data_IF_746578606428
#
_entry.id   IF_746578606428
#
_cell.length_a   1.000
_cell.length_b   1.000
_cell.length_c   1.000
_cell.angle_alpha   90.00
_cell.angle_beta   90.00
_cell.angle_gamma   90.00
#
_symmetry.space_group_name_H-M   'P 1'
#
loop_
_entity.id
_entity.type
_entity.pdbx_description
1 polymer ?
#
# COMPACT_ATOMS: atom_id res chain seq x y z
N UNK A 1 51.62 3.36 76.62
CA UNK A 1 52.33 2.41 77.58
C UNK A 1 52.34 1.09 76.88
N UNK A 2 53.60 0.95 76.59
CA UNK A 2 54.21 -0.56 75.61
C UNK A 2 53.41 -0.46 74.49
N UNK A 3 54.75 -0.18 73.67
CA UNK A 3 55.75 -1.23 72.73
C UNK A 3 55.81 -2.14 72.51
N UNK A 4 56.36 -2.70 70.91
CA UNK A 4 56.76 -3.51 70.52
C UNK A 4 56.23 -4.99 69.90
N UNK A 5 56.43 -5.67 68.87
CA UNK A 5 57.62 -5.63 68.20
C UNK A 5 57.44 -5.92 66.68
N UNK A 6 58.28 -5.87 65.87
CA UNK A 6 58.48 -5.58 64.78
C UNK A 6 59.49 -7.19 64.15
N UNK A 7 59.16 -8.03 63.36
CA UNK A 7 59.55 -9.20 62.80
C UNK A 7 59.48 -8.87 61.31
N UNK A 8 60.90 -9.07 60.56
CA UNK A 8 60.88 -9.24 59.18
C UNK A 8 61.19 -10.40 58.69
N UNK A 9 60.47 -11.12 57.98
CA UNK A 9 60.90 -12.38 57.05
C UNK A 9 61.08 -12.15 56.04
N UNK A 10 61.48 -12.25 55.10
CA UNK A 10 62.32 -12.29 53.42
C UNK A 10 61.39 -13.09 52.63
N UNK A 11 61.26 -12.86 51.31
CA UNK A 11 61.35 -13.49 50.28
C UNK A 11 61.52 -14.62 49.88
N UNK A 12 60.53 -15.35 49.22
CA UNK A 12 60.85 -16.24 48.49
C UNK A 12 59.85 -15.70 47.23
N UNK A 13 60.24 -15.10 45.87
CA UNK A 13 59.56 -15.53 44.64
C UNK A 13 59.48 -16.29 43.86
N UNK A 14 58.18 -16.64 43.71
CA UNK A 14 57.83 -17.64 43.15
C UNK A 14 56.87 -16.99 41.60
N UNK A 15 57.39 -16.44 40.40
CA UNK A 15 56.73 -16.39 39.26
C UNK A 15 55.89 -17.47 38.43
N UNK A 16 54.40 -17.47 39.24
CA UNK A 16 53.32 -18.10 38.90
C UNK A 16 52.81 -17.08 37.20
N UNK A 17 53.12 -17.38 36.35
CA UNK A 17 52.86 -17.15 35.21
C UNK A 17 51.57 -17.61 34.94
N UNK A 18 50.38 -16.89 35.37
CA UNK A 18 48.90 -16.67 35.63
C UNK A 18 48.59 -16.30 34.33
N UNK A 19 48.42 -17.26 33.16
CA UNK A 19 47.42 -17.27 31.95
C UNK A 19 46.09 -16.79 32.56
N UNK A 20 45.91 -15.37 32.25
CA UNK A 20 44.45 -15.57 32.05
C UNK A 20 44.29 -16.24 31.01
N UNK A 21 43.16 -17.07 30.65
CA UNK A 21 42.44 -16.65 29.65
C UNK A 21 41.73 -15.77 29.10
N UNK A 22 42.19 -14.97 28.40
CA UNK A 22 41.08 -14.01 26.71
C UNK A 22 40.18 -14.50 26.78
N UNK A 23 39.45 -14.43 27.89
CA UNK A 23 37.78 -14.75 27.16
C UNK A 23 37.73 -13.47 26.09
N UNK A 24 38.11 -14.06 24.70
CA UNK A 24 37.69 -13.27 23.55
C UNK A 24 36.25 -12.81 24.05
N UNK A 25 35.71 -12.02 24.20
CA UNK A 25 34.50 -11.51 24.43
C UNK A 25 33.34 -12.04 23.17
N UNK A 26 32.91 -12.96 23.10
CA UNK A 26 31.94 -13.06 22.17
C UNK A 26 31.63 -11.95 21.70
N UNK A 27 31.72 -11.58 20.27
CA UNK A 27 30.58 -10.32 19.73
C UNK A 27 29.61 -10.51 19.80
N UNK A 28 28.62 -9.88 20.63
CA UNK A 28 26.86 -10.23 20.65
C UNK A 28 26.56 -9.91 18.69
N UNK A 29 26.47 -11.21 17.99
CA UNK A 29 26.60 -11.45 16.59
C UNK A 29 25.04 -10.91 16.79
N UNK A 30 24.05 -10.28 17.30
CA UNK A 30 23.01 -9.97 17.25
C UNK A 30 23.27 -8.70 16.72
N UNK A 31 22.21 -8.80 15.52
CA UNK A 31 22.31 -7.18 14.77
C UNK A 31 20.86 -6.80 14.42
N UNK A 32 20.50 -5.67 15.44
CA UNK A 32 18.76 -4.81 15.48
C UNK A 32 18.75 -3.86 14.09
N UNK A 33 17.85 -4.50 13.63
CA UNK A 33 17.46 -3.39 12.61
C UNK A 33 16.14 -3.22 12.94
N UNK A 34 15.68 -1.44 12.75
CA UNK A 34 14.45 -0.72 12.98
C UNK A 34 13.56 -0.78 11.55
N UNK A 35 12.21 -1.21 11.84
CA UNK A 35 11.24 -1.25 10.78
C UNK A 35 10.00 -0.48 10.61
N UNK A 36 10.00 0.76 10.07
CA UNK A 36 8.94 1.76 10.09
C UNK A 36 7.35 1.22 9.39
N UNK A 37 6.56 1.11 9.83
CA UNK A 37 5.33 0.92 9.38
C UNK A 37 4.35 2.05 9.10
N UNK A 38 3.33 1.80 8.58
CA UNK A 38 2.08 2.43 8.76
C UNK A 38 0.78 1.51 8.96
N UNK A 39 1.28 0.25 9.28
CA UNK A 39 -0.11 -0.47 10.02
C UNK A 39 -0.98 -0.60 11.59
N UNK A 40 -2.16 -0.36 11.14
CA UNK A 40 -3.11 0.40 12.26
C UNK A 40 -3.97 -0.94 12.10
N UNK A 41 -4.72 -0.88 13.75
CA UNK A 41 -5.94 -1.52 13.62
C UNK A 41 -5.62 -3.48 13.87
N UNK A 42 -6.43 -4.16 12.73
CA UNK A 42 -6.48 -5.64 12.29
C UNK A 42 -5.19 -5.26 11.46
N UNK A 43 -4.63 -4.65 10.33
CA UNK A 43 -3.28 -5.01 9.88
C UNK A 43 -2.32 -4.81 10.31
N UNK A 44 -2.26 -3.77 11.63
CA UNK A 44 -0.98 -3.77 12.59
C UNK A 44 -0.81 -5.07 13.67
N UNK A 45 -1.72 -5.41 14.33
CA UNK A 45 -1.88 -6.77 14.35
C UNK A 45 -1.48 -7.67 14.22
N UNK A 46 -1.51 -7.85 12.71
CA UNK A 46 -1.32 -8.76 11.88
C UNK A 46 0.06 -8.76 11.59
N UNK A 47 0.91 -7.54 11.44
CA UNK A 47 1.83 -7.07 11.62
C UNK A 47 2.88 -7.60 12.62
N UNK A 48 2.84 -7.04 13.32
CA UNK A 48 2.99 -7.37 14.90
C UNK A 48 3.71 -8.76 15.19
N UNK A 49 2.05 -9.64 14.73
CA UNK A 49 2.40 -10.90 14.88
C UNK A 49 3.38 -11.39 13.82
N UNK A 50 3.48 -11.04 12.91
CA UNK A 50 4.54 -11.69 11.82
C UNK A 50 6.36 -11.22 11.90
N UNK A 51 6.22 -10.51 12.63
CA UNK A 51 7.51 -9.23 12.90
C UNK A 51 7.98 -10.33 14.61
N UNK A 52 7.01 -10.50 15.22
CA UNK A 52 7.61 -11.63 16.62
C UNK A 52 7.75 -12.69 16.27
N UNK A 53 7.01 -13.41 15.08
CA UNK A 53 7.47 -14.74 14.05
C UNK A 53 8.42 -15.02 14.06
N UNK A 54 8.89 -13.82 12.97
CA UNK A 54 10.91 -13.36 12.52
C UNK A 54 11.57 -13.77 13.70
N UNK A 55 11.29 -12.47 14.42
CA UNK A 55 11.95 -12.67 16.13
C UNK A 55 12.30 -13.71 16.55
N UNK A 56 11.43 -14.67 17.09
CA UNK A 56 11.48 -16.13 17.33
C UNK A 56 12.03 -16.98 16.77
N UNK A 57 11.87 -17.21 15.18
CA UNK A 57 12.25 -18.31 14.50
C UNK A 57 13.72 -17.49 13.30
N UNK A 58 13.58 -17.47 12.34
CA UNK A 58 14.28 -16.67 11.45
C UNK A 58 15.55 -15.81 12.13
N UNK A 59 15.18 -15.08 12.46
CA UNK A 59 15.71 -13.88 13.42
C UNK A 59 16.76 -14.27 14.51
N UNK A 60 16.19 -14.95 15.40
CA UNK A 60 16.97 -16.23 15.98
C UNK A 60 18.03 -17.28 15.78
N UNK A 61 17.61 -17.83 15.00
CA UNK A 61 18.56 -18.34 13.98
C UNK A 61 19.54 -17.65 13.49
N UNK A 62 19.32 -16.57 13.08
CA UNK A 62 20.39 -15.69 12.38
C UNK A 62 21.01 -14.75 13.31
N UNK A 63 20.92 -14.97 14.11
CA UNK A 63 20.88 -13.47 15.28
C UNK A 63 20.37 -11.99 14.91
N UNK A 64 19.11 -11.94 14.23
CA UNK A 64 18.72 -10.65 14.09
C UNK A 64 17.69 -10.61 15.05
N UNK A 65 17.46 -9.31 15.29
CA UNK A 65 16.37 -8.43 16.13
C UNK A 65 15.42 -7.12 15.25
N UNK A 66 14.39 -7.68 14.44
CA UNK A 66 13.44 -6.50 14.04
C UNK A 66 12.73 -5.62 15.08
N UNK A 67 12.69 -4.58 15.37
CA UNK A 67 12.09 -3.62 16.28
C UNK A 67 10.75 -2.37 15.23
N UNK A 68 9.78 -3.10 15.76
CA UNK A 68 8.72 -2.87 14.98
C UNK A 68 8.59 -1.14 15.33
N UNK A 69 7.97 -0.33 14.67
CA UNK A 69 7.85 1.05 14.95
C UNK A 69 6.44 1.65 14.00
N UNK A 70 5.49 1.78 14.59
CA UNK A 70 4.34 2.23 14.02
C UNK A 70 4.43 3.83 13.69
N UNK A 71 4.53 4.23 12.49
CA UNK A 71 4.37 5.75 12.76
C UNK A 71 3.86 6.48 11.94
N UNK A 72 1.97 6.11 11.71
CA UNK A 72 0.99 6.61 11.36
C UNK A 72 1.25 6.57 9.79
N UNK A 73 0.45 7.36 9.22
CA UNK A 73 0.67 7.83 7.62
C UNK A 73 1.76 8.70 7.37
N UNK A 74 2.48 9.30 8.58
CA UNK A 74 3.86 9.94 8.18
C UNK A 74 5.15 9.57 7.55
N UNK A 75 4.87 7.96 7.15
CA UNK A 75 6.55 8.01 7.47
C UNK A 75 7.12 8.50 5.98
N UNK A 76 6.50 8.76 4.82
CA UNK A 76 7.61 9.27 3.75
C UNK A 76 7.68 10.70 4.02
N UNK A 77 6.84 11.44 4.84
CA UNK A 77 7.24 12.87 4.78
C UNK A 77 8.04 12.91 6.54
N UNK A 78 7.97 11.73 7.49
CA UNK A 78 9.59 11.57 7.91
C UNK A 78 10.98 11.52 7.19
N UNK A 79 10.72 10.41 6.29
CA UNK A 79 12.02 10.03 5.72
C UNK A 79 12.40 11.51 4.65
N UNK A 80 11.37 12.10 4.03
CA UNK A 80 11.74 13.41 3.37
C UNK A 80 12.81 14.08 4.22
N UNK A 81 12.34 14.56 5.28
CA UNK A 81 12.76 15.29 6.59
C UNK A 81 14.04 14.95 6.57
N UNK A 82 14.57 13.96 7.13
CA UNK A 82 15.36 13.01 7.24
C UNK A 82 16.65 13.03 5.78
N UNK A 83 16.13 12.61 5.12
CA UNK A 83 16.61 13.34 3.87
C UNK A 83 17.23 14.50 3.88
N UNK A 84 16.40 15.68 3.79
CA UNK A 84 16.96 17.06 3.38
C UNK A 84 17.61 17.26 4.52
N UNK A 85 17.67 17.16 6.04
CA UNK A 85 18.49 17.32 6.79
C UNK A 85 20.44 16.46 6.63
N UNK A 86 20.17 15.41 5.77
CA UNK A 86 21.38 14.25 5.61
C UNK A 86 21.58 13.75 6.89
N UNK A 87 20.35 13.46 7.62
CA UNK A 87 20.24 12.75 9.03
C UNK A 87 20.35 11.03 8.68
N UNK A 88 21.37 10.71 7.99
CA UNK A 88 21.52 9.07 7.62
C UNK A 88 21.25 8.34 9.29
N UNK A 89 21.53 8.98 9.94
CA UNK A 89 21.67 8.29 11.49
C UNK A 89 20.20 7.49 11.99
N UNK A 90 19.46 8.36 12.03
CA UNK A 90 18.01 7.98 12.32
C UNK A 90 16.78 7.75 11.01
N UNK A 91 17.49 7.58 9.50
CA UNK A 91 16.35 6.51 8.94
C UNK A 91 16.42 5.37 9.88
N UNK A 92 15.37 4.22 9.80
CA UNK A 92 14.86 3.20 9.58
C UNK A 92 15.74 2.26 8.80
N UNK A 93 16.19 1.04 9.34
CA UNK A 93 17.01 0.32 8.26
C UNK A 93 15.74 -0.35 7.14
N UNK A 94 14.57 -1.06 7.76
CA UNK A 94 13.59 -1.02 6.34
C UNK A 94 12.18 -0.43 6.33
N UNK A 95 11.82 0.54 6.02
CA UNK A 95 10.71 1.33 5.81
C UNK A 95 9.45 0.81 4.28
N UNK A 96 8.20 0.39 5.41
CA UNK A 96 7.35 0.31 4.46
C UNK A 96 6.81 1.74 3.81
N UNK A 97 6.85 1.86 2.51
CA UNK A 97 6.33 2.94 1.58
C UNK A 97 4.99 2.75 0.46
N UNK A 98 4.49 3.42 0.39
CA UNK A 98 3.60 3.06 -0.33
C UNK A 98 4.20 3.08 -1.98
N UNK A 99 3.55 2.25 -3.08
CA UNK A 99 4.66 2.22 -4.16
C UNK A 99 4.66 3.54 -4.99
N UNK A 100 3.93 4.39 -4.93
CA UNK A 100 3.71 5.87 -5.36
C UNK A 100 4.59 6.73 -4.92
N UNK A 101 5.28 5.75 -3.47
CA UNK A 101 6.63 6.86 -3.21
C UNK A 101 7.71 7.21 -3.13
N UNK A 102 7.81 5.67 -4.60
CA UNK A 102 9.27 5.34 -5.08
C UNK A 102 9.79 6.65 -5.67
N UNK A 103 9.21 7.57 -6.72
CA UNK A 103 9.97 8.68 -7.01
C UNK A 103 10.75 9.53 -5.96
N UNK A 104 10.03 9.38 -4.58
CA UNK A 104 10.95 10.39 -3.38
C UNK A 104 11.73 9.42 -3.28
N UNK A 105 11.65 8.32 -3.00
CA UNK A 105 12.80 7.62 -2.29
C UNK A 105 13.94 7.05 -2.99
N UNK A 106 14.11 7.18 -4.18
CA UNK A 106 14.80 6.91 -5.10
C UNK A 106 16.23 8.03 -5.49
N UNK A 107 15.76 9.25 -4.78
CA UNK A 107 16.38 10.49 -4.49
C UNK A 107 17.45 10.26 -3.15
N UNK A 108 16.97 9.57 -2.28
CA UNK A 108 18.00 9.22 -1.16
C UNK A 108 19.00 8.28 -1.21
N UNK A 109 19.99 9.48 -0.93
CA UNK A 109 21.51 8.72 -0.86
C UNK A 109 21.64 7.40 -0.11
N UNK A 110 20.90 7.02 0.63
CA UNK A 110 20.66 6.27 1.75
C UNK A 110 19.88 4.46 1.19
N UNK A 111 19.08 4.85 0.02
CA UNK A 111 18.75 4.02 -0.45
C UNK A 111 18.66 3.44 -1.23
N UNK A 112 19.47 1.33 -0.70
CA UNK A 112 19.96 0.58 -1.28
C UNK A 112 18.55 -0.43 -2.36
N UNK A 113 19.12 -0.76 -3.47
CA UNK A 113 17.87 -1.26 -4.62
C UNK A 113 17.65 -2.92 -4.17
N UNK A 114 17.00 -3.14 -4.33
CA UNK A 114 16.27 -4.53 -3.96
C UNK A 114 17.35 -5.58 -5.08
N UNK A 115 16.88 -4.63 -6.89
CA UNK A 115 17.75 -5.12 -7.95
C UNK A 115 19.57 -5.41 -7.48
N UNK A 116 19.83 -4.65 -6.78
CA UNK A 116 21.02 -4.99 -6.58
C UNK A 116 21.48 -5.87 -5.60
N UNK A 117 20.95 -6.14 -4.17
CA UNK A 117 20.92 -7.77 -3.83
C UNK A 117 20.54 -8.51 -4.24
N UNK A 118 19.89 -8.48 -5.34
CA UNK A 118 19.25 -9.78 -6.45
C UNK A 118 20.76 -10.52 -7.25
N UNK A 119 21.43 -9.31 -7.44
CA UNK A 119 22.39 -9.39 -8.37
C UNK A 119 23.82 -9.55 -7.86
N UNK A 120 24.10 -9.51 -6.52
CA UNK A 120 24.75 -10.02 -5.64
C UNK A 120 24.94 -11.08 -5.07
N UNK A 121 23.18 -11.67 -5.52
CA UNK A 121 23.05 -13.41 -5.25
C UNK A 121 23.30 -13.79 -3.95
N UNK A 122 23.40 -13.23 -2.71
CA UNK A 122 23.42 -13.40 -1.48
C UNK A 122 22.11 -13.46 -1.07
N UNK A 123 21.81 -15.02 0.57
CA UNK A 123 20.90 -14.96 0.56
C UNK A 123 19.19 -15.16 0.11
N UNK A 124 19.37 -15.38 -1.05
CA UNK A 124 18.41 -15.29 -1.70
C UNK A 124 17.16 -16.45 -1.19
N UNK A 125 16.47 -15.99 -0.87
CA UNK A 125 15.23 -17.15 0.24
C UNK A 125 13.57 -16.71 -0.49
N UNK A 126 13.59 -16.04 -1.56
CA UNK A 126 12.72 -15.51 -2.22
C UNK A 126 13.15 -15.02 -3.41
N UNK A 127 13.09 -16.07 -4.54
CA UNK A 127 13.18 -15.64 -6.13
C UNK A 127 12.95 -14.84 -6.62
N UNK A 128 12.98 -14.20 -7.36
CA UNK A 128 12.52 -12.59 -7.84
C UNK A 128 11.69 -13.04 -9.18
N UNK A 129 11.37 -14.02 -9.55
CA UNK A 129 10.80 -14.89 -10.47
C UNK A 129 9.36 -15.69 -10.00
N UNK A 130 9.58 -16.06 -8.54
CA UNK A 130 8.58 -15.98 -7.82
C UNK A 130 7.53 -14.77 -7.40
N UNK A 131 8.16 -13.94 -7.60
CA UNK A 131 7.19 -12.71 -7.22
C UNK A 131 6.06 -12.22 -8.16
N UNK A 132 5.34 -11.85 -7.94
CA UNK A 132 4.07 -11.35 -9.14
C UNK A 132 4.33 -10.24 -9.92
N UNK A 133 3.67 -10.17 -10.88
CA UNK A 133 4.26 -9.44 -12.05
C UNK A 133 3.77 -8.14 -11.92
N UNK A 134 3.03 -7.96 -11.41
CA UNK A 134 1.72 -6.69 -11.03
C UNK A 134 2.79 -5.78 -10.01
N UNK A 135 3.39 -6.50 -8.89
CA UNK A 135 3.98 -6.12 -7.80
C UNK A 135 5.35 -5.78 -8.17
N UNK A 136 5.92 -6.19 -9.15
CA UNK A 136 7.39 -6.19 -9.38
C UNK A 136 7.19 -4.80 -10.43
N UNK A 137 6.41 -4.36 -11.32
CA UNK A 137 5.95 -3.29 -12.10
C UNK A 137 5.90 -2.14 -10.65
N UNK A 138 4.88 -2.81 -9.83
CA UNK A 138 4.40 -1.39 -9.05
C UNK A 138 5.56 -0.77 -8.36
N UNK A 139 7.17 -1.43 -7.94
CA UNK A 139 8.09 -1.07 -7.54
C UNK A 139 9.55 -0.86 -8.30
N UNK A 140 8.80 -0.93 -9.62
CA UNK A 140 10.61 -0.79 -10.73
C UNK A 140 10.51 0.30 -11.32
N UNK A 141 12.06 1.18 -11.43
CA UNK A 141 12.17 1.98 -12.17
C UNK A 141 13.17 1.84 -13.22
N UNK A 142 12.83 2.20 -14.32
CA UNK A 142 14.04 2.03 -15.17
C UNK A 142 14.56 0.64 -15.58
N UNK A 143 13.56 -0.14 -15.36
CA UNK A 143 13.99 -1.25 -15.25
C UNK A 143 14.69 -2.36 -13.99
N UNK A 144 15.08 -1.59 -12.97
CA UNK A 144 15.36 -2.18 -11.93
C UNK A 144 14.24 -2.10 -10.39
N UNK A 145 14.45 -3.32 -9.82
CA UNK A 145 13.52 -3.25 -8.53
C UNK A 145 14.21 -2.16 -7.65
N UNK A 146 13.11 -1.07 -7.03
CA UNK A 146 13.95 -0.43 -6.11
C UNK A 146 13.87 -0.55 -4.74
N UNK A 147 12.49 -1.76 -4.62
CA UNK A 147 12.08 -2.03 -3.18
C UNK A 147 11.37 -3.48 -3.16
N UNK A 148 11.85 -4.32 -1.86
CA UNK A 148 10.45 -5.44 -1.87
C UNK A 148 9.17 -5.15 -2.20
N UNK A 149 8.32 -5.69 -2.83
CA UNK A 149 7.02 -6.03 -2.73
C UNK A 149 6.55 -6.37 -1.57
N UNK A 150 5.82 -5.80 -0.93
CA UNK A 150 5.18 -6.37 0.49
C UNK A 150 3.34 -7.02 0.14
N UNK A 151 2.78 -5.55 0.54
CA UNK A 151 0.97 -5.89 0.58
C UNK A 151 0.44 -5.23 -0.77
N UNK A 152 0.18 -6.36 -1.52
CA UNK A 152 -0.54 -5.90 -2.93
C UNK A 152 -2.22 -5.47 -2.50
N UNK A 153 -2.72 -4.03 -2.98
CA UNK A 153 -3.81 -4.20 -3.04
C UNK A 153 -5.05 -4.10 -4.14
N UNK A 154 -6.22 -4.14 -4.55
CA UNK A 154 -6.91 -3.79 -5.76
C UNK A 154 -8.13 -3.31 -5.38
N UNK A 155 -8.84 -2.24 -5.70
CA UNK A 155 -9.81 -1.50 -5.66
C UNK A 155 -10.73 -2.27 -6.25
N UNK A 156 -12.19 -2.40 -5.54
CA UNK A 156 -13.05 -2.73 -5.58
C UNK A 156 -14.58 -1.86 -5.24
N UNK A 157 -15.58 -2.75 -5.54
CA UNK A 157 -16.97 -2.16 -5.03
C UNK A 157 -17.40 -2.86 -4.09
N UNK A 158 -17.63 -2.69 -2.85
CA UNK A 158 -18.19 -2.93 -1.79
C UNK A 158 -19.70 -2.64 -1.82
N UNK A 159 -20.49 -3.41 -1.35
CA UNK A 159 -21.88 -3.50 -1.69
C UNK A 159 -23.13 -4.52 -0.11
N UNK A 160 -23.77 -3.42 -0.08
CA UNK A 160 -24.85 -4.42 0.84
C UNK A 160 -25.78 -4.79 0.36
N UNK A 161 -25.70 -6.10 0.10
CA UNK A 161 -26.62 -7.66 0.22
C UNK A 161 -27.93 -7.37 0.08
N UNK A 162 -28.18 -6.81 1.48
CA UNK A 162 -29.35 -7.34 2.25
C UNK A 162 -30.14 -5.92 1.44
N UNK A 163 -29.55 -4.12 1.41
CA UNK A 163 -30.07 -3.40 0.66
C UNK A 163 -30.72 -3.30 -0.61
N UNK A 164 -30.04 -4.05 -1.12
CA UNK A 164 -29.52 -4.44 -3.18
C UNK A 164 -31.12 -5.42 -2.86
N UNK A 165 -31.77 -6.32 -2.02
CA UNK A 165 -33.12 -6.98 -2.41
C UNK A 165 -34.08 -5.88 -1.96
N UNK A 166 -33.32 -5.27 -0.60
CA UNK A 166 -34.57 -4.31 -0.43
C UNK A 166 -35.06 -3.56 -1.20
N UNK A 167 -34.51 -3.12 -2.02
CA UNK A 167 -34.55 -1.80 -3.01
C UNK A 167 -34.92 -2.68 -4.69
N UNK A 168 -34.95 -4.42 -4.54
CA UNK A 168 -35.17 -4.70 -5.94
C UNK A 168 -34.24 -5.24 -6.97
N UNK A 169 -32.91 -4.86 -6.13
CA UNK A 169 -31.74 -4.77 -6.87
C UNK A 169 -31.70 -6.20 -6.89
N UNK A 170 -30.89 -7.22 -7.53
CA UNK A 170 -29.98 -8.14 -7.77
C UNK A 170 -28.51 -8.34 -7.44
N UNK A 171 -28.82 -8.67 -5.97
CA UNK A 171 -27.31 -8.55 -4.96
C UNK A 171 -26.75 -9.44 -5.50
N UNK A 172 -26.46 -10.46 -7.29
CA UNK A 172 -26.03 -11.50 -7.42
C UNK A 172 -25.47 -11.57 -8.56
N UNK A 173 -26.07 -9.55 -8.98
CA UNK A 173 -25.22 -8.73 -10.21
C UNK A 173 -25.15 -7.85 -9.89
N UNK A 174 -23.70 -7.32 -9.02
CA UNK A 174 -23.71 -5.81 -8.58
C UNK A 174 -23.12 -5.56 -9.88
N UNK A 175 -23.40 -3.91 -10.05
CA UNK A 175 -22.79 -2.78 -11.21
C UNK A 175 -21.43 -3.37 -11.63
N UNK A 176 -21.52 -3.46 -13.07
CA UNK A 176 -20.08 -4.00 -13.63
C UNK A 176 -19.54 -2.71 -14.37
N UNK A 177 -20.45 -1.44 -14.44
CA UNK A 177 -20.13 0.27 -15.03
C UNK A 177 -20.27 1.31 -13.91
N UNK A 178 -20.07 2.25 -14.80
CA UNK A 178 -20.45 3.30 -13.58
C UNK A 178 -21.68 4.09 -13.81
N UNK A 179 -21.80 3.73 -15.05
CA UNK A 179 -24.02 4.13 -15.45
C UNK A 179 -24.84 3.15 -14.51
N UNK A 180 -24.16 1.38 -14.36
CA UNK A 180 -25.10 0.99 -13.78
C UNK A 180 -24.78 1.02 -12.12
N UNK A 181 -23.57 1.58 -12.02
CA UNK A 181 -23.49 2.18 -10.41
C UNK A 181 -24.58 3.57 -9.98
N UNK A 182 -24.47 4.33 -11.26
CA UNK A 182 -25.33 5.22 -10.69
C UNK A 182 -27.02 4.90 -10.70
N UNK A 183 -27.51 3.95 -11.35
CA UNK A 183 -28.80 3.30 -11.88
C UNK A 183 -28.83 2.72 -10.16
N UNK A 184 -27.73 1.89 -10.07
CA UNK A 184 -28.26 1.17 -8.53
C UNK A 184 -28.64 2.26 -7.39
N UNK A 185 -26.88 3.64 -7.42
CA UNK A 185 -27.44 4.29 -6.59
C UNK A 185 -28.74 5.02 -6.43
N UNK A 186 -29.46 5.73 -7.53
CA UNK A 186 -30.85 6.28 -7.81
C UNK A 186 -31.96 4.64 -6.59
N UNK A 187 -31.77 3.81 -7.44
CA UNK A 187 -32.82 3.37 -6.41
C UNK A 187 -32.36 2.89 -4.09
N UNK A 188 -31.09 3.19 -4.42
CA UNK A 188 -30.59 2.60 -2.71
C UNK A 188 -30.91 3.83 -1.99
N UNK A 189 -30.68 4.71 -2.28
CA UNK A 189 -30.87 6.47 -2.00
C UNK A 189 -32.60 6.46 -1.14
N UNK A 190 -32.07 6.71 0.43
CA UNK A 190 -33.49 7.06 1.26
C UNK A 190 -33.73 8.42 1.60
N UNK A 191 -34.84 9.27 1.30
CA UNK A 191 -34.94 10.44 1.64
C UNK A 191 -36.19 10.96 2.68
N UNK A 192 -35.98 11.50 3.77
CA UNK A 192 -37.10 12.04 4.37
C UNK A 192 -37.26 13.77 3.52
N UNK A 193 -38.26 13.83 2.92
CA UNK A 193 -38.01 15.41 2.19
C UNK A 193 -37.10 15.71 1.40
N UNK A 194 -36.32 16.61 1.75
CA UNK A 194 -35.11 17.28 0.90
C UNK A 194 -33.56 16.73 1.50
N UNK A 195 -34.24 15.77 2.75
CA UNK A 195 -32.85 15.71 3.26
C UNK A 195 -32.23 13.11 2.79
N UNK A 196 -31.34 14.02 2.73
CA UNK A 196 -31.08 12.09 2.37
C UNK A 196 -30.53 11.25 3.68
N UNK A 197 -31.35 10.63 3.93
CA UNK A 197 -31.44 9.66 5.68
C UNK A 197 -30.67 8.46 5.38
N UNK A 198 -30.36 7.84 3.88
CA UNK A 198 -29.43 6.88 3.51
C UNK A 198 -29.15 7.27 2.01
N UNK A 199 -27.35 7.13 1.93
CA UNK A 199 -26.88 7.00 0.73
C UNK A 199 -27.18 5.86 -0.27
N UNK A 200 -26.99 6.29 -1.58
CA UNK A 200 -26.92 5.05 -2.57
C UNK A 200 -25.81 4.68 -2.16
N UNK A 201 -24.35 5.70 -2.85
CA UNK A 201 -22.91 5.39 -3.09
C UNK A 201 -22.33 6.42 -1.92
N UNK A 202 -21.07 5.84 -1.35
CA UNK A 202 -19.89 7.03 -0.50
C UNK A 202 -18.59 6.65 -1.32
N UNK A 203 -18.01 7.29 -1.70
CA UNK A 203 -16.44 7.40 -2.25
C UNK A 203 -15.93 8.76 -2.39
N UNK A 204 -14.87 9.28 -1.87
CA UNK A 204 -14.13 10.26 -2.14
C UNK A 204 -13.28 9.39 -3.19
N UNK A 205 -13.60 10.42 -4.48
CA UNK A 205 -12.52 9.95 -5.65
C UNK A 205 -11.09 10.84 -5.50
N UNK A 206 -10.50 9.85 -5.25
CA UNK A 206 -9.16 10.77 -5.09
C UNK A 206 -8.30 10.13 -6.21
N UNK A 207 -6.87 10.36 -5.80
CA UNK A 207 -5.43 9.97 -7.23
C UNK A 207 -5.81 8.39 -7.49
N UNK A 208 -5.81 7.45 -6.17
CA UNK A 208 -5.74 6.38 -6.55
C UNK A 208 -6.67 5.95 -7.89
N UNK A 209 -8.50 6.40 -6.92
CA UNK A 209 -9.77 6.20 -7.45
C UNK A 209 -9.37 6.69 -8.99
N UNK A 210 -9.11 8.15 -8.87
CA UNK A 210 -8.86 8.48 -10.33
C UNK A 210 -7.57 7.67 -11.44
N UNK A 211 -6.79 7.09 -11.41
CA UNK A 211 -5.89 6.25 -11.90
C UNK A 211 -6.16 5.18 -12.05
N UNK A 212 -7.24 4.26 -11.44
CA UNK A 212 -7.62 3.30 -11.81
C UNK A 212 -8.65 3.11 -13.09
N UNK A 213 -9.65 4.36 -13.24
CA UNK A 213 -10.85 4.98 -14.03
C UNK A 213 -9.95 4.94 -15.38
N UNK A 214 -8.97 6.31 -15.37
CA UNK A 214 -8.42 6.29 -16.11
C UNK A 214 -7.42 5.45 -17.00
N UNK A 215 -6.75 4.76 -16.09
CA UNK A 215 -5.66 3.52 -16.41
C UNK A 215 -6.41 1.89 -16.99
N UNK A 216 -7.64 1.85 -16.37
CA UNK A 216 -8.52 0.72 -17.14
C UNK A 216 -9.11 0.66 -18.32
N UNK A 217 -9.81 2.07 -19.15
CA UNK A 217 -10.22 1.99 -20.25
C UNK A 217 -9.34 1.65 -21.67
N UNK A 218 -10.25 1.65 -22.08
CA UNK A 218 -9.45 0.57 -23.42
C UNK A 218 -8.97 -0.63 -23.12
N UNK A 219 -7.63 -0.93 -23.78
CA UNK A 219 -6.75 -2.12 -23.19
C UNK A 219 -6.41 -2.01 -22.26
N UNK A 220 -5.48 -0.87 -22.02
CA UNK A 220 -5.17 0.22 -20.93
C UNK A 220 -4.44 1.46 -21.16
N UNK A 221 -4.67 2.15 -19.88
CA UNK A 221 -3.93 3.35 -20.16
C UNK A 221 -3.30 3.94 -19.45
N UNK A 222 -2.59 5.55 -19.52
CA UNK A 222 -2.06 5.53 -18.65
C UNK A 222 -2.55 7.73 -18.63
N UNK A 223 -2.23 8.21 -17.12
CA UNK A 223 -2.71 9.39 -16.82
C UNK A 223 -1.57 10.69 -16.83
N UNK A 224 -0.22 10.09 -17.48
CA UNK A 224 0.23 10.74 -17.52
C UNK A 224 1.80 10.37 -18.47
N UNK A 225 2.37 11.19 -19.31
CA UNK A 225 3.39 11.00 -19.96
C UNK A 225 4.47 10.07 -19.75
N UNK A 226 3.94 9.76 -18.93
CA UNK A 226 5.70 8.33 -18.67
C UNK A 226 5.39 7.06 -18.48
N UNK A 227 3.95 6.46 -19.23
CA UNK A 227 3.87 5.42 -19.31
C UNK A 227 3.77 4.41 -18.00
N UNK A 228 2.92 5.02 -17.32
CA UNK A 228 2.58 4.77 -15.60
C UNK A 228 3.68 4.92 -14.82
N UNK A 229 5.22 5.38 -15.08
CA UNK A 229 6.42 5.26 -14.34
C UNK A 229 7.21 4.80 -15.06
N UNK A 230 7.19 4.05 -16.23
CA UNK A 230 7.79 3.27 -16.76
C UNK A 230 8.90 4.02 -17.75
N UNK A 231 8.19 4.67 -17.99
CA UNK A 231 9.35 6.00 -18.83
C UNK A 231 9.99 7.29 -18.41
N UNK A 232 10.08 7.04 -16.97
CA UNK A 232 10.22 8.39 -16.25
C UNK A 232 9.42 8.87 -15.44
N UNK A 233 10.10 10.41 -14.77
CA UNK A 233 8.83 10.49 -14.07
C UNK A 233 7.96 11.37 -15.39
N UNK A 234 6.85 11.55 -14.51
CA UNK A 234 5.91 12.28 -15.11
C UNK A 234 5.98 13.42 -15.10
N UNK A 235 5.74 14.70 -16.32
CA UNK A 235 5.76 16.05 -16.60
C UNK A 235 4.59 16.53 -16.70
N UNK A 236 3.73 15.94 -17.41
CA UNK A 236 2.35 16.71 -17.75
C UNK A 236 1.40 15.29 -17.81
N UNK A 237 0.12 15.83 -17.78
CA UNK A 237 -0.91 14.67 -18.14
C UNK A 237 -0.93 14.64 -19.51
N UNK A 238 -1.66 13.12 -20.20
CA UNK A 238 -2.30 13.09 -21.11
C UNK A 238 -3.47 12.72 -21.34
N UNK A 239 -4.11 11.85 -19.62
CA UNK A 239 -5.49 11.78 -20.20
C UNK A 239 -6.93 13.07 -20.62
N UNK A 240 -6.11 14.14 -20.67
CA UNK A 240 -6.49 15.09 -21.18
C UNK A 240 -6.89 15.44 -23.05
N UNK A 241 -5.65 14.59 -23.42
CA UNK A 241 -5.57 14.54 -24.80
C UNK A 241 -5.94 13.69 -25.32
N UNK A 242 -6.09 12.83 -24.71
CA UNK A 242 -6.54 11.03 -25.38
C UNK A 242 -8.09 10.76 -24.86
N UNK A 243 -8.69 11.73 -24.19
CA UNK A 243 -10.01 11.91 -24.24
C UNK A 243 -10.75 10.94 -22.90
N UNK A 244 -9.77 10.22 -22.21
CA UNK A 244 -10.24 9.26 -20.87
C UNK A 244 -10.36 10.00 -20.30
N UNK A 245 -10.32 11.07 -19.76
CA UNK A 245 -10.50 11.80 -18.47
C UNK A 245 -11.97 12.50 -18.61
N UNK A 246 -12.37 13.06 -20.10
CA UNK A 246 -14.05 13.69 -20.37
C UNK A 246 -14.74 12.39 -20.59
N UNK A 247 -14.29 10.95 -20.62
CA UNK A 247 -14.97 9.94 -20.61
C UNK A 247 -15.68 9.71 -19.15
N UNK A 248 -14.54 9.44 -18.50
CA UNK A 248 -14.59 8.99 -16.75
C UNK A 248 -15.58 10.64 -16.32
N UNK A 249 -15.52 11.70 -16.36
CA UNK A 249 -16.15 12.86 -16.00
C UNK A 249 -17.79 12.78 -16.22
N UNK A 250 -18.03 12.14 -17.73
CA UNK A 250 -19.25 12.24 -17.78
C UNK A 250 -20.05 10.86 -17.75
N UNK A 251 -19.31 9.80 -17.49
CA UNK A 251 -19.97 9.01 -16.77
C UNK A 251 -20.58 9.36 -15.27
N UNK A 252 -19.44 10.33 -14.68
CA UNK A 252 -19.26 10.44 -13.42
C UNK A 252 -20.59 11.10 -12.86
N UNK A 253 -20.76 12.16 -13.71
CA UNK A 253 -22.23 13.22 -13.71
C UNK A 253 -23.31 12.46 -13.81
N UNK A 254 -23.34 11.07 -13.85
CA UNK A 254 -24.78 10.36 -13.87
C UNK A 254 -24.76 9.91 -12.25
N UNK A 255 -23.34 9.04 -11.90
CA UNK A 255 -23.47 9.16 -10.26
C UNK A 255 -24.34 9.99 -9.58
N UNK A 256 -23.46 11.58 -9.59
CA UNK A 256 -24.24 12.64 -9.21
C UNK A 256 -25.31 13.19 -9.34
N UNK A 257 -26.18 12.81 -10.81
CA UNK A 257 -27.25 13.00 -10.93
C UNK A 257 -28.21 11.85 -10.32
N UNK A 258 -27.64 11.02 -9.75
CA UNK A 258 -28.77 10.30 -9.26
C UNK A 258 -29.17 10.45 -8.45
N UNK A 259 -28.49 11.59 -7.55
CA UNK A 259 -29.20 12.10 -5.93
C UNK A 259 -28.69 10.78 -4.89
N UNK A 260 -28.28 10.06 -4.47
CA UNK A 260 -27.53 9.18 -3.52
C UNK A 260 -26.36 9.11 -3.68
N UNK A 261 -25.37 10.30 -4.06
CA UNK A 261 -24.08 9.86 -3.89
C UNK A 261 -23.31 11.21 -3.00
N UNK A 262 -22.73 10.49 -2.01
CA UNK A 262 -21.95 11.06 -1.08
C UNK A 262 -20.28 11.27 -1.54
N UNK A 263 -20.54 12.36 -1.47
CA UNK A 263 -18.57 12.30 -2.12
C UNK A 263 -17.09 12.65 -0.83
N UNK A 264 -17.41 11.31 0.50
CA UNK A 264 -16.42 11.39 1.24
C UNK A 264 -16.31 10.11 1.70
N UNK A 265 -14.93 10.09 2.04
CA UNK A 265 -15.08 9.01 2.68
C UNK A 265 -14.28 8.84 4.60
N UNK A 266 -15.02 9.91 5.26
CA UNK A 266 -14.72 9.97 6.41
C UNK A 266 -15.95 9.03 7.36
N UNK A 267 -14.66 8.06 7.86
CA UNK A 267 -15.01 6.90 8.61
C UNK A 267 -16.33 5.90 7.77
N UNK A 268 -15.38 5.73 6.52
CA UNK A 268 -16.22 5.14 5.05
C UNK A 268 -16.54 3.91 6.28
N UNK A 269 -15.44 2.86 6.98
CA UNK A 269 -16.02 1.23 7.34
C UNK A 269 -16.84 1.57 7.95
N UNK A 270 -17.01 2.38 9.53
CA UNK A 270 -17.92 2.09 10.29
C UNK A 270 -19.28 2.70 9.45
N UNK A 271 -19.39 3.68 8.76
CA UNK A 271 -20.46 3.90 7.82
C UNK A 271 -21.08 3.19 7.41
N UNK A 272 -20.11 2.49 6.47
CA UNK A 272 -21.08 0.79 6.07
C UNK A 272 -21.58 -0.06 6.80
N UNK A 273 -20.77 -0.57 7.98
CA UNK A 273 -21.41 -1.51 8.96
C UNK A 273 -22.32 -0.42 9.92
N UNK A 274 -22.64 0.87 9.80
CA UNK A 274 -23.71 1.51 10.43
C UNK A 274 -24.90 0.92 9.22
N UNK A 275 -24.59 1.11 8.01
CA UNK A 275 -25.65 0.69 6.97
C UNK A 275 -26.15 2.01 6.26
N UNK A 276 -25.47 3.12 6.77
CA UNK A 276 -25.63 4.68 6.10
C UNK A 276 -25.36 4.41 4.14
N UNK A 277 -24.66 3.92 3.93
CA UNK A 277 -25.16 4.01 2.49
C UNK A 277 -25.07 2.32 1.74
N UNK A 278 -25.37 2.28 0.49
CA UNK A 278 -25.47 0.99 -0.41
C UNK A 278 -24.29 0.58 -0.38
N UNK A 279 -23.10 1.53 -1.04
CA UNK A 279 -22.54 0.67 -2.05
C UNK A 279 -21.06 1.92 -1.19
N UNK A 280 -19.70 1.01 -1.79
CA UNK A 280 -18.54 2.25 -1.68
C UNK A 280 -17.31 1.47 -2.39
N UNK A 281 -16.67 2.57 -2.89
CA UNK A 281 -15.71 1.71 -3.59
C UNK A 281 -14.08 1.92 -2.74
N UNK A 282 -13.97 0.65 -2.34
CA UNK A 282 -12.71 1.05 -1.06
C UNK A 282 -11.55 -0.36 -1.87
N UNK A 283 -10.46 -0.18 -1.10
CA UNK A 283 -9.25 -1.29 -1.37
C UNK A 283 -9.35 -2.66 -0.63
N UNK A 284 -9.30 -3.67 -1.09
CA UNK A 284 -9.15 -4.83 -0.71
C UNK A 284 -8.50 -5.06 0.61
N UNK A 285 -7.56 -4.32 0.83
CA UNK A 285 -7.11 -4.15 2.21
C UNK A 285 -8.36 -3.51 3.45
N UNK A 286 -9.46 -3.79 2.95
CA UNK A 286 -10.26 -3.09 4.11
C UNK A 286 -11.38 -4.28 4.58
N UNK A 287 -11.17 -5.73 3.41
CA UNK A 287 -11.74 -6.64 3.82
C UNK A 287 -11.91 -7.13 5.19
N UNK A 288 -10.47 -7.38 5.69
CA UNK A 288 -10.41 -7.75 7.69
C UNK A 288 -11.50 -7.23 8.58
N UNK A 289 -10.84 -5.32 8.28
CA UNK A 289 -11.65 -4.61 8.96
C UNK A 289 -13.50 -4.60 8.46
N UNK A 290 -14.10 -4.69 7.37
CA UNK A 290 -14.88 -4.81 7.09
C UNK A 290 -16.02 -6.19 7.67
N UNK A 291 -15.56 -7.14 7.29
CA UNK A 291 -15.76 -8.31 7.80
C UNK A 291 -15.86 -8.50 9.70
N UNK A 292 -14.71 -7.54 10.14
CA UNK A 292 -14.88 -7.21 11.83
C UNK A 292 -15.88 -6.59 12.23
N UNK A 293 -15.89 -5.76 11.37
CA UNK A 293 -17.55 -3.99 11.85
C UNK A 293 -18.75 -4.67 11.62
N UNK A 294 -18.92 -5.30 10.55
CA UNK A 294 -20.18 -6.07 9.78
C UNK A 294 -21.10 -7.21 10.72
N UNK A 295 -20.19 -8.06 10.84
CA UNK A 295 -20.00 -9.53 11.56
C UNK A 295 -21.42 -10.48 11.11
N UNK A 296 -22.61 -10.30 11.66
CA UNK A 296 -23.41 -11.10 11.11
C UNK A 296 -24.69 -9.92 11.00
N UNK A 297 -24.58 -8.90 11.09
CA UNK A 297 -25.50 -8.23 10.85
C UNK A 297 -26.17 -7.53 9.72
N UNK A 298 -25.76 -7.91 8.30
CA UNK A 298 -26.32 -7.99 7.40
C UNK A 298 -25.41 -8.57 6.29
N UNK A 299 -25.93 -9.24 5.16
CA UNK A 299 -25.21 -9.87 4.19
C UNK A 299 -24.07 -8.78 3.01
N UNK A 300 -23.13 -8.68 2.37
CA UNK A 300 -22.20 -7.83 1.93
C UNK A 300 -21.39 -8.75 1.04
N UNK A 301 -20.76 -7.57 -0.11
CA UNK A 301 -20.39 -8.65 -1.20
C UNK A 301 -19.16 -7.40 -1.71
N UNK A 302 -18.15 -8.07 -2.30
CA UNK A 302 -17.17 -7.10 -3.15
C UNK A 302 -17.35 -7.96 -4.78
N UNK A 303 -17.59 -6.58 -5.66
CA UNK A 303 -17.26 -6.66 -6.75
C UNK A 303 -16.12 -6.03 -7.66
N UNK A 304 -15.51 -6.49 -8.88
CA UNK A 304 -14.64 -5.38 -9.31
C UNK A 304 -14.72 -4.41 -9.36
N UNK A 305 -14.11 -3.25 -9.70
CA UNK A 305 -14.09 -1.60 -9.72
C UNK A 305 -15.26 -1.73 -11.26
N UNK A 306 -16.25 -1.22 -11.00
CA UNK A 306 -17.39 -0.51 -12.33
C UNK A 306 -16.44 0.22 -13.10
N UNK A 307 -16.79 -0.12 -14.67
CA UNK A 307 -15.42 0.61 -15.52
C UNK A 307 -16.28 1.44 -16.14
N UNK A 308 -15.63 2.57 -16.90
CA UNK A 308 -16.16 3.42 -17.28
C UNK A 308 -16.86 3.13 -18.56
N UNK A 309 -16.58 2.16 -18.85
CA UNK A 309 -17.18 1.34 -20.32
C UNK A 309 -17.23 0.02 -20.19
N UNK A 310 -18.49 -0.39 -20.44
CA UNK A 310 -18.53 -2.11 -20.44
C UNK A 310 -17.45 -2.70 -21.38
N UNK A 311 -17.15 -2.19 -22.40
CA UNK A 311 -15.73 -2.58 -23.61
C UNK A 311 -14.28 -2.71 -22.95
N UNK A 312 -13.48 -2.03 -21.88
CA UNK A 312 -12.81 -1.61 -21.43
C UNK A 312 -12.54 -2.71 -20.41
N UNK A 313 -10.91 -3.25 -20.93
CA UNK A 313 -10.14 -4.52 -20.70
C UNK A 313 -9.31 -4.15 -19.66
N UNK A 314 -8.30 -3.00 -19.75
CA UNK A 314 -7.51 -2.73 -18.85
C UNK A 314 -7.72 -2.86 -17.05
N UNK A 315 -8.31 -2.99 -16.30
CA UNK A 315 -8.15 -3.37 -15.60
C UNK A 315 -8.19 -2.55 -14.54
N UNK A 316 -7.06 -2.56 -13.13
CA UNK A 316 -7.02 -1.82 -12.04
C UNK A 316 -5.26 -2.02 -11.90
N UNK A 317 -4.78 -0.39 -12.08
CA UNK A 317 -3.66 -0.88 -11.31
C UNK A 317 -3.37 -1.58 -9.53
N UNK A 318 -2.33 -2.01 -9.36
CA UNK A 318 -2.38 -2.82 -8.23
C UNK A 318 -1.93 -1.26 -7.08
N UNK A 319 -2.51 -1.27 -6.09
CA UNK A 319 -2.31 -0.82 -5.11
C UNK A 319 -1.54 -0.83 -3.60
N UNK A 320 -1.17 -0.62 -2.78
CA UNK A 320 -0.87 -1.39 -1.68
C UNK A 320 0.84 -0.55 -1.27
N UNK A 321 1.77 -1.42 -0.40
CA UNK A 321 3.20 -0.72 -0.30
C UNK A 321 4.20 -1.70 -0.41
N UNK A 322 5.69 -0.98 -0.19
CA UNK A 322 6.74 -2.16 -0.39
C UNK A 322 7.67 -1.58 0.57
N UNK A 323 8.51 -2.81 0.85
CA UNK A 323 9.55 -2.42 1.83
C UNK A 323 11.11 -1.53 1.29
N UNK A 324 11.53 -0.32 1.70
CA UNK A 324 12.66 0.40 1.29
C UNK A 324 13.53 0.05 2.84
N UNK A 325 14.42 -0.58 1.97
CA UNK A 325 15.97 -0.72 2.89
C UNK A 325 16.51 0.35 2.62
N UNK A 326 17.37 1.21 3.85
CA UNK A 326 18.35 1.99 4.08
C UNK A 326 19.65 1.34 4.70
N UNK A 327 20.67 2.01 3.88
CA UNK A 327 21.96 1.96 4.71
C UNK A 327 22.34 3.04 4.91
N UNK A 328 22.76 2.57 6.47
CA UNK A 328 23.26 3.55 7.33
C UNK A 328 24.93 4.00 7.83
N UNK A 329 25.22 3.07 6.68
CA UNK A 329 26.91 2.85 6.71
C UNK A 329 27.05 1.66 7.69
N UNK A 330 26.41 0.58 7.75
CA UNK A 330 26.51 -0.69 8.10
C UNK A 330 26.26 -2.26 7.32
N UNK A 331 26.36 -2.52 6.98
CA UNK A 331 26.54 -3.96 6.11
C UNK A 331 25.86 -4.70 6.51
N UNK A 332 26.31 -5.49 7.82
CA UNK A 332 25.42 -5.98 8.61
C UNK A 332 24.24 -5.95 9.10
N UNK A 333 23.80 -4.61 9.34
CA UNK A 333 22.49 -4.17 8.96
C UNK A 333 21.51 -4.13 7.93
N UNK A 334 22.14 -4.00 6.79
CA UNK A 334 21.60 -3.92 5.05
C UNK A 334 21.49 -5.74 4.95
N UNK A 335 22.04 -6.51 5.44
CA UNK A 335 22.50 -8.07 5.21
C UNK A 335 21.03 -8.69 5.77
N UNK A 336 20.83 -8.37 7.01
CA UNK A 336 19.71 -8.13 8.04
C UNK A 336 18.37 -7.46 7.47
N UNK A 337 17.79 -6.60 7.36
CA UNK A 337 17.01 -6.05 6.47
C UNK A 337 16.53 -6.65 4.97
N UNK A 338 17.74 -7.45 3.91
CA UNK A 338 17.17 -8.06 2.78
C UNK A 338 16.59 -9.69 3.60
N UNK A 339 17.65 -10.39 4.44
CA UNK A 339 16.64 -11.37 5.14
C UNK A 339 15.28 -11.16 5.58
N UNK A 340 14.95 -9.85 6.37
CA UNK A 340 13.71 -9.48 6.74
C UNK A 340 12.97 -9.30 5.81
N UNK A 341 12.92 -8.63 4.67
CA UNK A 341 12.13 -8.04 3.73
C UNK A 341 11.82 -9.34 2.73
N UNK A 342 12.59 -10.04 2.45
CA UNK A 342 12.58 -11.74 1.60
C UNK A 342 11.51 -12.50 2.29
N UNK A 343 12.03 -12.50 4.02
CA UNK A 343 10.61 -13.41 5.06
C UNK A 343 9.42 -12.50 4.63
N UNK A 344 8.99 -11.60 5.19
CA UNK A 344 7.92 -10.90 4.38
C UNK A 344 7.52 -11.57 3.66
N UNK A 345 8.24 -11.19 2.10
CA UNK A 345 7.23 -11.55 0.50
C UNK A 345 7.58 -13.16 0.56
N UNK A 346 7.63 -14.07 1.37
CA UNK A 346 7.69 -15.15 1.50
C UNK A 346 6.38 -16.20 1.53
N UNK A 347 6.04 -17.40 0.74
CA UNK A 347 4.68 -17.70 0.80
C UNK A 347 3.84 -17.81 1.77
N UNK A 348 4.60 -18.49 2.63
CA UNK A 348 3.67 -19.09 4.25
C UNK A 348 4.04 -17.72 5.18
N UNK A 349 4.34 -16.01 4.75
CA UNK A 349 4.05 -15.00 5.58
C UNK A 349 2.90 -14.32 4.88
N UNK A 350 3.01 -14.18 3.48
CA UNK A 350 2.07 -13.72 2.77
C UNK A 350 0.65 -14.36 3.00
N UNK A 351 0.63 -15.68 2.95
CA UNK A 351 -0.42 -16.46 3.20
C UNK A 351 -1.33 -16.13 4.71
N UNK A 352 -0.37 -16.12 6.27
CA UNK A 352 -0.60 -15.49 7.36
C UNK A 352 -1.30 -14.18 7.01
N UNK A 353 0.23 -13.30 6.66
CA UNK A 353 -0.81 -11.68 6.37
C UNK A 353 -1.75 -11.44 5.43
N UNK A 354 -2.68 -11.48 4.46
CA UNK A 354 -2.74 -11.33 3.43
C UNK A 354 -4.50 -11.83 3.92
N UNK A 355 -4.74 -13.04 4.44
CA UNK A 355 -5.39 -13.51 4.95
C UNK A 355 -6.25 -13.10 6.39
N UNK A 356 -5.61 -12.23 7.02
CA UNK A 356 -5.52 -11.82 7.88
C UNK A 356 -5.70 -10.40 7.78
N UNK A 357 -5.80 -9.52 6.63
CA UNK A 357 -6.00 -8.29 6.02
C UNK A 357 -6.83 -8.13 5.08
N UNK A 358 -6.50 -8.93 4.09
CA UNK A 358 -7.29 -8.83 3.01
C UNK A 358 -6.46 -8.00 1.86
N UNK A 359 -5.14 -7.69 1.77
CA UNK A 359 -4.35 -7.53 1.38
C UNK A 359 -4.33 -8.71 -0.05
N UNK A 360 -3.34 -8.44 -1.26
CA UNK A 360 -3.11 -9.79 -1.96
C UNK A 360 -1.65 -10.07 -2.50
N UNK A 361 -1.00 -11.18 -2.60
CA UNK A 361 0.33 -11.92 -2.17
C UNK A 361 0.83 -11.49 -3.50
N UNK A 362 2.17 -10.91 -2.75
CA UNK A 362 2.95 -10.72 -4.12
C UNK A 362 4.22 -11.70 -4.60
N UNK A 363 3.71 -13.07 -3.90
CA UNK A 363 4.61 -13.91 -3.89
C UNK A 363 3.35 -15.06 -4.59
N UNK A 364 3.70 -15.11 -6.07
CA UNK A 364 2.41 -16.17 -6.68
C UNK A 364 2.41 -17.32 -6.11
N UNK A 365 3.98 -18.03 -5.59
CA UNK A 365 4.03 -19.12 -4.98
C UNK A 365 2.88 -19.63 -3.51
N UNK A 366 2.62 -18.06 -3.05
CA UNK A 366 1.73 -18.17 -1.78
C UNK A 366 0.30 -18.95 -2.53
N UNK A 367 -0.18 -18.82 -3.41
CA UNK A 367 -1.69 -19.69 -4.18
C UNK A 367 -1.51 -20.76 -3.97
N UNK A 368 -0.13 -21.51 -3.42
CA UNK A 368 0.12 -23.14 -3.50
C UNK A 368 -0.14 -23.41 -2.47
N UNK A 369 0.29 -22.51 -1.01
CA UNK A 369 0.06 -22.84 0.48
C UNK A 369 -1.61 -23.18 0.80
N UNK A 370 -1.57 -24.27 1.36
CA UNK A 370 -2.92 -24.48 1.69
C UNK A 370 -3.81 -23.98 2.63
N UNK A 371 -3.40 -23.21 3.27
CA UNK A 371 -3.94 -22.18 4.45
C UNK A 371 -4.60 -21.25 3.00
N UNK A 372 -3.55 -20.69 1.90
CA UNK A 372 -4.14 -19.39 1.33
C UNK A 372 -5.44 -19.95 0.27
N UNK A 373 -5.09 -21.79 0.28
CA UNK A 373 -6.02 -21.90 -1.34
C UNK A 373 -7.37 -22.29 -0.45
N UNK A 374 -7.18 -23.01 1.14
CA UNK A 374 -8.46 -22.87 2.06
C UNK A 374 -9.51 -21.70 1.79
N UNK A 375 -8.60 -20.75 2.15
CA UNK A 375 -8.92 -19.25 2.62
C UNK A 375 -9.59 -18.53 1.24
N UNK A 376 -9.31 -18.76 0.10
CA UNK A 376 -9.68 -18.76 -0.94
C UNK A 376 -11.18 -19.26 -1.45
N UNK A 377 -11.56 -20.03 -1.08
CA UNK A 377 -12.55 -20.94 -1.10
C UNK A 377 -13.48 -20.61 -0.04
N UNK A 378 -13.00 -20.07 1.03
CA UNK A 378 -14.19 -19.96 2.20
C UNK A 378 -14.64 -18.45 1.92
N UNK A 379 -14.07 -17.38 1.39
CA UNK A 379 -13.78 -15.96 1.24
C UNK A 379 -13.79 -15.14 -0.17
N UNK A 380 -15.65 -16.00 -0.87
CA UNK A 380 -15.57 -15.49 -2.04
C UNK A 380 -15.35 -13.46 -1.94
N UNK A 381 -15.36 -12.47 -0.64
CA UNK A 381 -15.04 -11.27 -1.08
C UNK A 381 -13.85 -10.96 -1.23
N UNK A 382 -12.97 -11.62 -0.85
CA UNK A 382 -11.26 -11.67 -1.48
C UNK A 382 -11.06 -12.28 -2.55
N UNK A 383 -11.32 -13.36 -3.14
CA UNK A 383 -11.49 -14.09 -4.19
C UNK A 383 -11.56 -13.01 -5.27
N UNK A 384 -12.95 -12.13 -5.18
CA UNK A 384 -12.95 -11.07 -6.32
C UNK A 384 -11.65 -10.17 -6.34
N UNK A 385 -11.09 -9.77 -5.24
CA UNK A 385 -10.08 -8.70 -5.50
C UNK A 385 -8.90 -9.68 -6.50
N UNK A 386 -8.60 -10.85 -5.80
CA UNK A 386 -7.32 -11.91 -6.56
C UNK A 386 -7.71 -11.88 -8.07
N UNK A 387 -9.11 -11.92 -8.29
CA UNK A 387 -9.55 -12.84 -9.44
C UNK A 387 -9.41 -11.33 -10.57
N UNK A 388 -10.23 -10.08 -9.64
CA UNK A 388 -9.80 -9.05 -10.50
C UNK A 388 -8.14 -8.12 -10.95
N UNK A 389 -7.30 -8.57 -10.08
CA UNK A 389 -6.01 -8.34 -10.53
C UNK A 389 -5.47 -9.00 -11.11
N UNK A 390 -5.55 -10.65 -11.45
CA UNK A 390 -5.30 -11.41 -12.07
C UNK A 390 -5.63 -11.13 -13.52
N UNK A 391 -6.74 -10.55 -13.64
CA UNK A 391 -7.52 -10.25 -14.86
C UNK A 391 -6.81 -9.23 -15.98
N UNK A 392 -6.36 -8.16 -14.92
CA UNK A 392 -6.30 -6.08 -15.16
C UNK A 392 -4.68 -6.72 -16.03
N UNK A 393 -4.42 -6.05 -16.70
CA UNK A 393 -3.27 -5.71 -17.82
C UNK A 393 -2.26 -5.08 -16.75
N UNK A 394 -1.18 -5.90 -16.74
CA UNK A 394 0.22 -5.50 -16.23
C UNK A 394 0.24 -4.09 -16.07
N UNK A 395 0.32 -3.46 -17.12
CA UNK A 395 0.71 -2.04 -18.03
C UNK A 395 -0.24 -1.06 -17.09
N UNK A 396 -1.21 -1.57 -16.67
CA UNK A 396 -2.41 -0.53 -15.67
C UNK A 396 -1.34 -0.07 -14.27
N UNK A 397 -0.65 0.94 -14.31
CA UNK A 397 0.32 1.44 -13.06
C UNK A 397 -0.04 2.91 -12.50
N UNK A 398 0.15 2.95 -11.63
CA UNK A 398 -0.03 4.21 -10.63
C UNK A 398 1.13 4.79 -11.56
N UNK A 399 0.85 6.54 -12.15
CA UNK A 399 2.08 7.13 -12.05
C UNK A 399 3.35 7.34 -11.20
N UNK A 400 4.72 7.18 -12.30
CA UNK A 400 5.61 7.50 -10.96
C UNK A 400 5.41 9.04 -10.95
N UNK A 401 5.30 10.27 -10.34
CA UNK A 401 5.15 11.45 -10.16
C UNK A 401 5.77 12.10 -8.77
N UNK A 402 6.55 13.14 -8.66
CA UNK A 402 6.37 13.71 -7.34
C UNK A 402 5.96 14.07 -6.63
N UNK A 403 4.81 14.76 -7.17
CA UNK A 403 3.52 16.09 -6.76
C UNK A 403 2.36 14.76 -6.47
N UNK A 404 2.90 13.42 -6.35
CA UNK A 404 1.38 12.50 -6.22
C UNK A 404 0.48 12.83 -4.58
N UNK A 405 0.97 13.66 -3.35
CA UNK A 405 -0.20 14.32 -2.58
C UNK A 405 -0.75 15.32 -2.84
N UNK A 406 -0.16 16.48 -3.91
CA UNK A 406 -0.58 17.79 -4.43
C UNK A 406 -1.72 17.18 -5.45
N UNK A 407 -1.81 16.08 -6.67
CA UNK A 407 -2.17 15.62 -6.95
C UNK A 407 -3.64 15.18 -6.56
N UNK A 408 -3.71 14.05 -5.64
CA UNK A 408 -4.26 13.59 -4.83
C UNK A 408 -5.10 14.65 -4.04
N UNK A 409 -4.64 15.87 -3.38
CA UNK A 409 -5.39 17.23 -3.01
C UNK A 409 -5.95 17.69 -4.52
N UNK A 410 -5.09 17.78 -5.32
CA UNK A 410 -6.26 18.47 -6.51
C UNK A 410 -7.26 17.72 -7.18
N UNK A 411 -7.12 16.44 -7.23
CA UNK A 411 -8.19 15.48 -7.76
C UNK A 411 -9.61 15.13 -6.60
N UNK A 412 -9.02 15.23 -5.37
CA UNK A 412 -9.79 15.48 -4.67
C UNK A 412 -10.79 16.08 -4.02
N UNK A 413 -10.63 17.62 -4.01
CA UNK A 413 -11.21 18.53 -4.23
C UNK A 413 -11.92 18.89 -5.01
N UNK A 414 -11.64 18.97 -6.39
CA UNK A 414 -12.49 18.89 -7.48
C UNK A 414 -13.39 18.04 -7.76
N UNK A 415 -12.95 16.82 -7.31
CA UNK A 415 -14.20 15.72 -7.41
C UNK A 415 -15.35 16.03 -6.31
N UNK A 416 -14.77 16.50 -5.09
CA UNK A 416 -15.78 16.71 -4.50
C UNK A 416 -16.73 17.58 -4.31
N UNK A 417 -16.29 18.96 -5.04
CA UNK A 417 -17.30 20.46 -5.26
C UNK A 417 -17.97 20.08 -6.54
N UNK A 418 -17.38 19.21 -7.65
CA UNK A 418 -18.32 18.57 -8.24
C UNK A 418 -19.40 17.50 -7.82
N UNK A 419 -19.27 16.51 -7.03
CA UNK A 419 -19.97 15.73 -6.04
C UNK A 419 -20.84 16.67 -5.61
N UNK A 420 -20.80 17.94 -4.72
CA UNK A 420 -21.84 18.68 -4.25
C UNK A 420 -22.39 19.84 -4.85
N UNK A 421 -22.21 19.40 -6.57
CA UNK A 421 -23.13 20.42 -7.45
C UNK A 421 -22.31 22.06 -7.12
N UNK A 422 -21.51 22.34 -7.18
CA UNK A 422 -20.51 23.20 -6.78
C UNK A 422 -19.58 23.72 -7.96
N UNK A 423 -19.59 22.65 -8.89
CA UNK A 423 -18.90 22.31 -10.28
C UNK A 423 -19.48 21.98 -11.20
N UNK A 424 -19.77 22.41 -12.20
CA UNK A 424 -19.88 21.80 -13.28
C UNK A 424 -18.61 20.57 -13.68
N UNK A 425 -18.69 19.46 -14.58
CA UNK A 425 -17.99 19.21 -15.76
C UNK A 425 -17.07 19.57 -16.77
N UNK A 426 -17.31 20.59 -16.62
CA UNK A 426 -16.15 21.38 -18.00
C UNK A 426 -15.11 22.10 -17.00
N UNK A 427 -15.38 22.65 -15.72
CA UNK A 427 -14.73 23.67 -14.89
C UNK A 427 -14.17 22.54 -13.81
N UNK A 428 -14.85 20.98 -13.74
CA UNK A 428 -13.77 20.31 -12.78
C UNK A 428 -12.76 19.80 -14.21
N UNK A 429 -13.50 19.11 -15.22
CA UNK A 429 -12.07 18.61 -16.30
C UNK A 429 -10.35 20.14 -15.99
N UNK A 430 -11.30 21.42 -16.08
CA UNK A 430 -10.25 22.58 -16.58
C UNK A 430 -9.31 22.13 -15.46
N UNK A 431 -10.09 22.05 -14.50
CA UNK A 431 -9.37 22.63 -13.12
C UNK A 431 -8.69 21.36 -12.67
N UNK A 432 -8.49 20.59 -12.98
CA UNK A 432 -7.96 19.05 -13.02
C UNK A 432 -6.66 19.39 -13.66
N UNK A 433 -6.78 18.99 -14.68
CA UNK A 433 -6.00 19.50 -15.83
C UNK A 433 -4.68 20.68 -15.63
N UNK A 434 -5.48 21.99 -15.41
CA UNK A 434 -4.59 22.61 -15.12
C UNK A 434 -4.05 22.88 -13.79
N UNK A 435 -4.27 22.66 -12.86
CA UNK A 435 -3.56 22.65 -11.48
C UNK A 435 -2.93 21.72 -11.77
N UNK A 436 -2.89 20.49 -11.49
CA UNK A 436 -1.83 19.17 -11.86
C UNK A 436 -0.73 19.24 -12.86
N UNK A 437 -0.58 20.50 -14.04
CA UNK A 437 0.17 20.69 -15.03
C UNK A 437 1.12 21.60 -14.33
N UNK A 438 0.58 23.03 -14.04
CA UNK A 438 1.13 23.90 -13.20
C UNK A 438 2.30 22.90 -11.96
N UNK A 439 1.45 22.46 -11.01
CA UNK A 439 2.54 21.28 -9.90
C UNK A 439 3.55 21.22 -10.86
N UNK A 440 3.28 20.18 -11.79
CA UNK A 440 4.25 19.19 -12.61
C UNK A 440 5.05 20.15 -13.06
N UNK A 441 4.45 21.14 -14.00
CA UNK A 441 5.61 22.19 -14.65
C UNK A 441 6.88 22.76 -13.39
N UNK A 442 6.11 23.09 -12.18
CA UNK A 442 6.97 23.87 -11.44
C UNK A 442 7.79 22.83 -10.52
N UNK A 443 8.03 21.63 -10.70
CA UNK A 443 8.76 20.61 -10.35
C UNK A 443 10.16 20.53 -11.89
N UNK A 444 9.69 20.27 -12.79
CA UNK A 444 10.22 20.52 -13.96
C UNK A 444 10.95 21.51 -13.30
N UNK A 445 10.84 23.02 -13.70
CA UNK A 445 11.85 24.10 -13.78
C UNK A 445 12.24 23.94 -12.46
N UNK A 446 12.30 23.40 -11.53
CA UNK A 446 13.22 23.64 -10.02
C UNK A 446 14.27 22.43 -10.35
N UNK A 447 14.35 21.46 -11.04
CA UNK A 447 14.79 20.07 -10.79
C UNK A 447 15.16 19.47 -12.28
N UNK A 448 15.01 20.67 -13.70
CA UNK A 448 15.46 20.27 -14.84
C UNK A 448 17.01 21.04 -15.33
#
# INVERSE_FOLDING_TARGET
>A
MKMRKVMSVALVAAMCATMCPITASAKDDNVTIEYWHTMAGVNGEAMETIVNDFNETVGKEKGITVKSVYQGDDVSEKLKTLAQANDTQNFPNVAQIVCSGIPSAINYEQLVKVEDLYKEGQDITVAQEDLDEHAVRAVSYDGEMIAMPFNASSILLYYNKTMFEEAGLDPENPPATIAEMADACSKLVEKDGDNVTRYGLNVAVRRYQFVNWIGGQGDYNFVGDNEGGRAGMMTKLTCDEDGTLDKFLTEWEKVIKSGGYKPTEDNINEEFAMQLFGMAVMSSARIGTINSLVGDNFEWGTAPLPKVDANDKGGTAIGGSCEAIFNKGDEDQVDASWIFTQYLASPEVQAKFDSATGYLPVNAKTYDEEAMATYLEENLNYKVAVDQMNASNPNVQEPFDIINWEMDEVIRNNMEEFGNGNQDKDTTYNNIVDQCDEKLAAYVRANG
#
